data_IF_094104950995
#
_entry.id   IF_094104950995
#
_cell.length_a   1.000
_cell.length_b   1.000
_cell.length_c   1.000
_cell.angle_alpha   90.00
_cell.angle_beta   90.00
_cell.angle_gamma   90.00
#
_symmetry.space_group_name_H-M   'P 1'
#
loop_
_entity.id
_entity.type
_entity.pdbx_description
1 polymer ?
#
# COMPACT_ATOMS: atom_id res chain seq x y z
N UNK A 1 -2.22 -9.73 23.20
CA UNK A 1 -2.20 -10.46 21.52
C UNK A 1 -3.42 -9.87 20.58
N UNK A 2 -2.39 -9.21 19.39
CA UNK A 2 -4.77 -8.84 18.31
C UNK A 2 -5.01 -9.75 17.87
N UNK A 3 -6.28 -9.52 17.45
CA UNK A 3 -7.21 -10.71 17.05
C UNK A 3 -6.88 -10.58 15.18
N UNK A 4 -7.31 -11.56 14.61
CA UNK A 4 -7.04 -11.30 13.35
C UNK A 4 -8.30 -10.19 12.43
N UNK A 5 -9.51 -10.18 13.62
CA UNK A 5 -10.48 -9.77 12.90
C UNK A 5 -10.09 -7.75 13.07
N UNK A 6 -9.27 -7.45 14.36
CA UNK A 6 -8.94 -6.15 14.56
C UNK A 6 -7.75 -5.59 13.38
N UNK A 7 -6.50 -6.37 13.26
CA UNK A 7 -5.65 -6.21 11.54
C UNK A 7 -6.33 -6.39 10.52
N UNK A 8 -7.80 -7.12 10.26
CA UNK A 8 -8.28 -6.83 9.35
C UNK A 8 -8.82 -5.83 8.86
N UNK A 9 -9.48 -5.34 10.28
CA UNK A 9 -10.01 -4.30 10.01
C UNK A 9 -9.34 -2.68 9.82
N UNK A 10 -8.00 -2.80 10.68
CA UNK A 10 -7.19 -1.73 10.73
C UNK A 10 -6.61 -1.96 8.61
N UNK A 11 -5.90 -2.69 8.54
CA UNK A 11 -5.72 -3.23 7.26
C UNK A 11 -6.68 -2.48 6.03
N UNK A 12 -7.74 -3.06 6.25
CA UNK A 12 -9.45 -1.91 5.58
C UNK A 12 -9.14 -0.79 5.48
N UNK A 13 -8.83 -0.02 6.57
CA UNK A 13 -8.94 1.19 7.38
C UNK A 13 -7.78 2.23 6.89
N UNK A 14 -6.71 1.70 6.85
CA UNK A 14 -5.41 2.33 5.92
C UNK A 14 -5.35 1.90 4.22
N UNK A 15 -6.42 0.88 3.90
CA UNK A 15 -6.27 0.98 2.31
C UNK A 15 -7.50 2.34 2.01
N UNK A 16 -8.37 2.18 2.60
CA UNK A 16 -9.46 3.10 2.34
C UNK A 16 -9.04 4.55 2.38
N UNK A 17 -8.34 5.41 3.17
CA UNK A 17 -7.05 5.71 3.55
C UNK A 17 -6.19 6.37 2.53
N UNK A 18 -5.50 5.74 1.75
CA UNK A 18 -4.58 5.17 1.03
C UNK A 18 -5.07 5.63 -0.33
N UNK A 19 -6.34 4.79 -0.48
CA UNK A 19 -7.48 4.95 -1.99
C UNK A 19 -7.70 6.67 -1.78
N UNK A 20 -8.38 7.36 -0.68
CA UNK A 20 -8.20 9.23 -0.79
C UNK A 20 -7.21 9.39 -0.96
N UNK A 21 -6.21 9.29 -0.69
CA UNK A 21 -4.74 9.75 -0.62
C UNK A 21 -4.71 10.13 -2.14
N UNK A 22 -4.76 8.81 -2.86
CA UNK A 22 -4.49 8.69 -4.38
C UNK A 22 -5.51 9.47 -5.43
N UNK A 23 -6.73 9.58 -4.53
CA UNK A 23 -7.90 10.12 -5.25
C UNK A 23 -7.70 11.63 -5.21
N UNK A 24 -7.60 12.47 -4.48
CA UNK A 24 -6.42 13.41 -4.28
C UNK A 24 -5.66 14.08 -4.80
N UNK A 25 -4.94 13.30 -5.00
CA UNK A 25 -3.64 13.59 -6.23
C UNK A 25 -3.65 13.21 -7.65
N UNK A 26 -4.72 12.04 -7.97
CA UNK A 26 -5.36 12.21 -9.08
C UNK A 26 -6.36 13.25 -9.61
N UNK A 27 -6.81 13.81 -8.73
CA UNK A 27 -7.37 15.07 -9.35
C UNK A 27 -6.84 15.95 -9.24
N UNK A 28 -5.61 16.49 -8.35
CA UNK A 28 -4.32 17.23 -8.59
C UNK A 28 -3.64 16.90 -10.53
N UNK A 29 -3.40 15.87 -10.25
CA UNK A 29 -2.84 15.56 -11.67
C UNK A 29 -3.66 15.64 -12.84
N UNK A 30 -5.07 15.45 -12.85
CA UNK A 30 -6.25 15.70 -14.02
C UNK A 30 -6.31 17.02 -14.15
N UNK A 31 -6.16 17.95 -13.03
CA UNK A 31 -5.72 19.89 -13.02
C UNK A 31 -4.22 20.33 -14.15
N UNK A 32 -3.48 19.69 -13.66
CA UNK A 32 -2.20 20.08 -13.58
C UNK A 32 -1.30 19.66 -14.90
N UNK A 33 -1.97 18.43 -15.35
CA UNK A 33 -1.16 17.50 -15.98
C UNK A 33 0.20 16.84 -15.59
N UNK A 34 0.68 17.61 -14.48
CA UNK A 34 1.61 17.12 -14.16
C UNK A 34 2.11 15.61 -13.60
N UNK A 35 2.92 14.87 -13.21
CA UNK A 35 2.79 13.64 -12.95
C UNK A 35 3.10 13.78 -11.62
N UNK A 36 2.50 13.88 -10.81
CA UNK A 36 2.42 13.45 -9.39
C UNK A 36 2.01 12.65 -8.62
N UNK A 37 1.74 11.08 -9.49
CA UNK A 37 1.75 10.03 -8.82
C UNK A 37 2.58 9.38 -7.62
N UNK A 38 3.86 9.97 -8.52
CA UNK A 38 5.34 9.26 -7.90
C UNK A 38 5.08 9.87 -6.30
N UNK A 39 4.55 11.35 -5.91
CA UNK A 39 4.73 11.90 -4.71
C UNK A 39 3.17 11.22 -3.70
N UNK A 40 2.44 11.16 -4.76
CA UNK A 40 0.77 10.39 -4.10
C UNK A 40 1.44 8.62 -3.08
N UNK A 41 2.49 8.28 -4.30
CA UNK A 41 2.23 7.06 -3.56
C UNK A 41 3.11 7.16 -2.41
N UNK A 42 4.76 8.09 -2.14
CA UNK A 42 5.48 8.13 -1.09
C UNK A 42 4.67 8.82 0.07
N UNK A 43 3.24 9.64 -0.04
CA UNK A 43 2.34 10.15 0.89
C UNK A 43 2.03 8.70 1.01
N UNK A 44 0.92 8.32 0.46
CA UNK A 44 0.62 6.93 1.04
C UNK A 44 1.23 6.00 1.84
N UNK A 45 2.28 5.75 1.38
CA UNK A 45 3.36 4.87 1.44
C UNK A 45 3.69 5.10 3.55
N UNK A 46 4.40 6.44 3.58
CA UNK A 46 4.62 7.09 4.81
C UNK A 46 3.26 6.85 5.84
N UNK A 47 1.90 7.07 5.50
CA UNK A 47 1.02 7.29 6.18
C UNK A 47 0.63 5.92 6.56
N UNK A 48 0.57 4.72 5.35
CA UNK A 48 0.51 3.29 6.04
C UNK A 48 1.59 3.02 6.77
N UNK A 49 2.29 3.31 6.75
CA UNK A 49 3.84 2.79 7.90
C UNK A 49 3.55 3.30 9.36
N UNK A 50 2.91 4.83 9.34
CA UNK A 50 2.71 5.50 10.57
C UNK A 50 1.81 4.87 11.29
N UNK A 51 0.62 5.03 10.59
CA UNK A 51 -0.89 4.40 10.80
C UNK A 51 -0.95 2.35 11.27
N UNK A 52 0.10 2.04 10.75
CA UNK A 52 0.14 0.66 11.28
C UNK A 52 1.36 0.81 12.92
N UNK A 53 2.46 1.46 12.67
CA UNK A 53 3.45 1.37 13.59
C UNK A 53 2.65 1.70 14.90
N UNK A 54 1.55 3.22 14.85
CA UNK A 54 0.45 3.71 15.87
C UNK A 54 -0.28 2.99 16.51
N UNK A 55 -1.02 2.23 15.67
CA UNK A 55 -1.91 1.01 16.03
C UNK A 55 -1.47 0.18 16.82
N UNK A 56 0.18 -0.66 16.39
CA UNK A 56 0.58 -1.34 17.37
C UNK A 56 1.52 -1.27 18.52
N UNK A 57 2.27 -0.27 18.62
CA UNK A 57 3.04 0.06 20.04
C UNK A 57 2.98 1.85 19.72
N UNK A 58 2.46 2.81 19.73
CA UNK A 58 2.58 4.09 19.50
C UNK A 58 4.19 4.37 19.99
N UNK A 59 4.87 3.93 21.36
CA UNK A 59 5.72 4.85 22.21
C UNK A 59 6.97 3.93 21.73
N UNK A 60 6.83 3.18 21.14
CA UNK A 60 8.23 2.15 21.04
C UNK A 60 8.54 2.65 19.13
N UNK A 61 9.20 3.44 18.75
CA UNK A 61 10.58 3.07 17.43
C UNK A 61 10.52 1.96 16.98
N UNK A 62 11.12 0.96 17.63
CA UNK A 62 11.01 -0.24 17.13
C UNK A 62 9.46 -0.97 16.47
N UNK A 63 8.48 -0.49 16.51
CA UNK A 63 6.94 -1.01 15.62
C UNK A 63 6.95 -0.04 14.35
N UNK A 64 7.82 1.52 14.15
CA UNK A 64 7.25 1.53 12.68
C UNK A 64 8.98 1.17 11.99
N UNK A 65 9.27 0.55 12.65
CA UNK A 65 10.64 0.22 11.74
C UNK A 65 10.34 -1.16 11.53
N UNK A 66 9.32 -1.95 12.07
CA UNK A 66 8.63 -3.24 12.06
C UNK A 66 7.34 -3.34 11.17
N UNK A 67 6.98 -2.39 11.09
CA UNK A 67 5.86 -1.72 10.51
C UNK A 67 6.13 -1.01 8.74
N UNK A 68 7.54 -0.50 8.60
CA UNK A 68 8.35 -0.42 7.21
C UNK A 68 8.65 -1.66 6.91
N UNK A 69 9.39 -2.69 7.96
CA UNK A 69 9.34 -3.96 7.21
C UNK A 69 8.20 -5.02 6.24
N UNK A 70 7.08 -4.64 7.22
CA UNK A 70 6.00 -5.28 6.73
C UNK A 70 5.26 -4.87 5.47
N UNK A 71 5.30 -4.04 5.88
CA UNK A 71 5.23 -2.66 4.28
C UNK A 71 5.80 -3.26 2.83
N UNK A 72 7.09 -3.48 3.14
CA UNK A 72 7.71 -3.94 2.18
C UNK A 72 7.75 -5.23 1.59
N UNK A 73 7.62 -6.04 2.80
CA UNK A 73 7.39 -7.33 2.52
C UNK A 73 6.13 -7.37 2.00
N UNK A 74 4.62 -7.06 2.14
CA UNK A 74 3.73 -6.62 1.69
C UNK A 74 3.65 -6.15 0.09
N UNK A 75 4.41 -5.30 -0.37
CA UNK A 75 5.00 -4.67 -1.55
C UNK A 75 5.16 -5.45 -2.97
N UNK A 76 5.99 -6.51 -1.63
CA UNK A 76 7.14 -7.16 -2.63
C UNK A 76 6.29 -8.69 -2.86
N UNK A 77 5.36 -8.61 -2.16
CA UNK A 77 4.51 -9.93 -2.55
C UNK A 77 3.30 -9.97 -3.35
N UNK A 78 2.87 -8.44 -3.28
CA UNK A 78 2.09 -8.19 -4.12
C UNK A 78 2.78 -7.73 -5.65
N UNK A 79 3.92 -7.54 -5.58
CA UNK A 79 4.61 -7.93 -7.22
C UNK A 79 4.52 -9.09 -7.58
N UNK A 80 5.41 -9.81 -6.82
CA UNK A 80 5.28 -11.23 -7.41
C UNK A 80 3.94 -11.58 -7.90
N UNK A 81 2.70 -11.52 -6.76
CA UNK A 81 1.85 -12.13 -7.27
C UNK A 81 0.86 -11.32 -8.57
N UNK A 82 1.17 -10.01 -8.81
CA UNK A 82 0.73 -9.37 -10.26
C UNK A 82 1.79 -10.24 -11.62
N UNK A 83 3.18 -9.99 -11.37
CA UNK A 83 3.70 -10.73 -12.28
C UNK A 83 3.36 -12.32 -12.62
N UNK A 84 2.75 -12.82 -12.03
CA UNK A 84 2.61 -14.42 -12.18
C UNK A 84 1.41 -14.04 -13.37
N UNK A 85 0.23 -13.40 -12.14
CA UNK A 85 -0.89 -12.80 -13.20
C UNK A 85 -0.56 -12.39 -14.49
N UNK A 86 0.31 -11.80 -14.61
CA UNK A 86 0.61 -10.89 -15.93
C UNK A 86 1.49 -12.28 -16.95
N UNK A 87 2.41 -13.09 -16.37
CA UNK A 87 2.57 -14.38 -16.82
C UNK A 87 2.14 -15.34 -17.50
N UNK A 88 0.72 -15.49 -16.73
CA UNK A 88 -0.35 -16.25 -16.57
C UNK A 88 -1.07 -16.00 -17.97
N UNK A 89 -1.45 -14.64 -18.28
CA UNK A 89 -1.87 -13.97 -19.43
C UNK A 89 -1.41 -14.02 -20.37
N UNK A 90 -0.35 -13.64 -20.95
CA UNK A 90 0.91 -14.00 -21.68
C UNK A 90 0.60 -15.48 -22.06
N UNK A 91 0.85 -16.10 -21.76
CA UNK A 91 0.97 -17.71 -21.83
C UNK A 91 -0.64 -18.38 -22.30
N UNK A 92 -1.38 -17.42 -21.86
CA UNK A 92 -2.91 -17.65 -22.40
C UNK A 92 -3.28 -17.32 -23.88
N UNK A 93 -2.53 -15.74 -23.86
CA UNK A 93 -2.97 -15.17 -25.06
C UNK A 93 -2.35 -15.11 -26.05
N UNK A 94 -0.83 -14.77 -25.69
CA UNK A 94 -0.33 -14.51 -26.77
C UNK A 94 0.59 -15.96 -27.06
N UNK A 95 0.20 -17.14 -26.96
CA UNK A 95 -0.09 -18.41 -27.80
C UNK A 95 -1.05 -18.77 -28.36
N UNK A 96 -1.36 -17.89 -29.15
CA UNK A 96 -2.58 -18.04 -29.99
C UNK A 96 -2.16 -17.11 -30.96
#
# INVERSE_FOLDING_TARGET
GFNFFEIVILLCFILGITMLIYTIFALVEGVTHTGVMVQASIVAMVYSVWAIGQFFDPYKIPSYLKALAVYILGYLSFTVVVVIIGLSIDLILMKR
#
